data_IF_025651115814
#
_entry.id   IF_025651115814
#
_cell.length_a   1.000
_cell.length_b   1.000
_cell.length_c   1.000
_cell.angle_alpha   90.00
_cell.angle_beta   90.00
_cell.angle_gamma   90.00
#
_symmetry.space_group_name_H-M   'P 1'
#
loop_
_entity.id
_entity.type
_entity.pdbx_description
1 polymer ?
#
# COMPACT_ATOMS: atom_id res chain seq x y z
N UNK A 1 -10.35 -30.71 20.71
CA UNK A 1 -9.66 -29.78 20.76
C UNK A 1 -8.33 -30.26 21.87
N UNK A 2 -7.53 -30.45 22.08
CA UNK A 2 -7.05 -30.36 23.81
C UNK A 2 -6.81 -29.26 24.00
N UNK A 3 -7.36 -28.78 25.42
CA UNK A 3 -7.29 -27.59 25.93
C UNK A 3 -6.10 -27.35 26.22
N UNK A 4 -5.69 -25.80 25.98
CA UNK A 4 -4.37 -25.35 26.83
C UNK A 4 -4.62 -25.52 28.11
N UNK A 5 -3.40 -25.59 28.70
CA UNK A 5 -3.46 -25.90 30.13
C UNK A 5 -4.11 -24.57 31.03
N UNK A 6 -4.94 -25.01 32.19
CA UNK A 6 -6.10 -23.93 32.48
C UNK A 6 -7.19 -23.86 32.24
N UNK A 7 -7.22 -23.60 30.85
CA UNK A 7 -8.78 -22.87 30.07
C UNK A 7 -9.75 -24.23 30.83
N UNK A 8 -10.80 -23.01 30.98
CA UNK A 8 -11.89 -24.45 32.10
C UNK A 8 -12.91 -23.87 32.16
N UNK A 9 -13.49 -23.25 31.26
CA UNK A 9 -14.75 -22.47 31.01
C UNK A 9 -14.60 -20.96 29.30
N UNK A 10 -15.64 -21.45 28.54
CA UNK A 10 -15.74 -20.66 27.94
C UNK A 10 -17.16 -20.60 27.35
N UNK A 11 -18.04 -19.17 27.55
CA UNK A 11 -19.18 -19.17 27.45
C UNK A 11 -19.42 -17.99 26.46
N UNK A 12 -20.26 -18.19 25.77
CA UNK A 12 -20.87 -16.79 24.39
C UNK A 12 -21.97 -16.30 25.65
N UNK A 13 -21.59 -14.85 26.20
CA UNK A 13 -22.30 -14.03 27.08
C UNK A 13 -23.33 -13.20 25.96
N UNK A 14 -22.57 -12.19 24.98
CA UNK A 14 -23.56 -11.52 23.76
C UNK A 14 -23.09 -12.00 22.41
N UNK A 15 -24.66 -12.06 21.31
CA UNK A 15 -24.54 -12.19 20.36
C UNK A 15 -24.95 -10.98 19.32
N UNK A 16 -24.39 -11.09 18.29
CA UNK A 16 -25.25 -9.52 17.25
C UNK A 16 -26.32 -10.06 16.87
N UNK A 17 -27.22 -9.39 16.24
CA UNK A 17 -28.77 -9.36 15.83
C UNK A 17 -28.67 -10.67 14.81
N UNK A 18 -27.60 -11.08 13.80
CA UNK A 18 -27.37 -12.00 12.94
C UNK A 18 -26.75 -13.16 13.72
N UNK A 19 -27.26 -13.58 15.19
CA UNK A 19 -26.85 -14.79 16.04
C UNK A 19 -25.35 -15.18 15.68
N UNK A 20 -24.23 -14.29 15.48
CA UNK A 20 -22.51 -14.68 15.83
C UNK A 20 -22.98 -14.24 17.48
N UNK A 21 -21.83 -14.77 17.98
CA UNK A 21 -21.33 -14.54 18.85
C UNK A 21 -20.35 -13.34 19.01
N UNK A 22 -20.32 -12.33 20.09
CA UNK A 22 -20.14 -10.88 19.82
C UNK A 22 -18.76 -11.12 20.79
N UNK A 23 -19.08 -11.41 22.28
CA UNK A 23 -18.14 -11.46 23.94
C UNK A 23 -18.36 -13.06 23.84
N UNK A 24 -16.96 -13.53 24.20
CA UNK A 24 -17.55 -14.63 24.88
C UNK A 24 -16.30 -14.80 26.87
N UNK A 25 -16.98 -15.19 27.86
CA UNK A 25 -16.26 -15.49 29.18
C UNK A 25 -15.03 -16.32 28.77
N UNK A 26 -14.13 -15.84 29.09
CA UNK A 26 -12.86 -17.31 28.69
C UNK A 26 -12.60 -17.09 30.61
N UNK A 27 -12.68 -18.10 31.45
CA UNK A 27 -12.11 -18.57 32.85
C UNK A 27 -10.90 -19.48 32.70
N UNK A 28 -9.88 -18.87 32.86
CA UNK A 28 -8.87 -19.61 33.12
C UNK A 28 -8.33 -20.40 35.34
N UNK A 29 -8.04 -21.29 34.94
CA UNK A 29 -7.79 -21.57 36.81
C UNK A 29 -9.31 -21.97 37.45
N UNK A 30 -9.11 -22.30 38.31
CA UNK A 30 -10.33 -22.70 39.11
C UNK A 30 -11.24 -21.87 40.07
N UNK A 31 -10.15 -20.42 39.94
CA UNK A 31 -10.97 -19.58 40.81
C UNK A 31 -10.98 -18.06 40.30
N UNK A 32 -10.59 -17.73 39.13
CA UNK A 32 -10.51 -16.41 38.71
C UNK A 32 -11.76 -16.05 37.91
N UNK A 33 -11.94 -14.89 37.94
CA UNK A 33 -13.04 -14.15 37.28
C UNK A 33 -12.85 -14.53 35.93
N UNK A 34 -14.28 -14.47 35.31
CA UNK A 34 -13.90 -14.81 33.68
C UNK A 34 -13.37 -13.53 33.02
N UNK A 35 -12.64 -13.94 32.16
CA UNK A 35 -12.17 -12.67 31.31
C UNK A 35 -13.01 -12.18 30.00
N UNK A 36 -14.15 -11.22 29.96
CA UNK A 36 -14.40 -11.18 28.65
C UNK A 36 -13.81 -10.59 27.37
N UNK A 37 -13.57 -12.03 26.34
CA UNK A 37 -13.29 -11.56 25.07
C UNK A 37 -14.22 -11.14 23.64
N UNK A 38 -13.42 -10.80 23.14
CA UNK A 38 -14.24 -10.84 21.61
C UNK A 38 -14.46 -12.14 20.89
N UNK A 39 -15.07 -12.28 20.14
CA UNK A 39 -15.31 -13.70 19.78
C UNK A 39 -14.11 -13.70 18.59
N UNK A 40 -13.88 -12.36 17.42
CA UNK A 40 -12.96 -11.87 16.75
C UNK A 40 -11.71 -12.46 17.44
N UNK A 41 -11.21 -11.67 18.64
CA UNK A 41 -9.63 -12.37 19.27
C UNK A 41 -9.46 -14.05 19.55
N UNK A 42 -10.54 -14.66 19.68
CA UNK A 42 -10.67 -15.82 19.78
C UNK A 42 -10.44 -16.50 18.75
N UNK A 43 -11.14 -16.43 17.59
CA UNK A 43 -10.81 -16.58 16.37
C UNK A 43 -9.34 -16.29 15.51
N UNK A 44 -9.20 -15.37 16.04
CA UNK A 44 -7.85 -15.40 15.59
C UNK A 44 -6.49 -15.76 16.31
N UNK A 45 -6.77 -15.88 17.68
CA UNK A 45 -5.85 -16.55 18.76
C UNK A 45 -6.01 -18.80 18.16
N UNK A 46 -6.93 -18.68 17.54
CA UNK A 46 -7.31 -19.96 17.25
C UNK A 46 -6.50 -20.21 16.03
N UNK A 47 -6.54 -19.43 14.74
CA UNK A 47 -5.71 -19.39 13.62
C UNK A 47 -4.73 -19.05 13.52
N UNK A 48 -3.96 -18.17 14.37
CA UNK A 48 -2.57 -18.40 15.07
C UNK A 48 -1.96 -19.16 14.79
N UNK A 49 -2.59 -20.21 16.60
CA UNK A 49 -1.70 -21.16 16.99
C UNK A 49 -2.37 -22.55 16.42
N UNK A 50 -3.12 -22.70 15.71
CA UNK A 50 -4.06 -24.19 15.48
C UNK A 50 -3.82 -24.03 13.52
N UNK A 51 -3.71 -22.87 13.10
CA UNK A 51 -4.14 -23.20 11.51
C UNK A 51 -5.38 -22.27 11.23
N UNK A 52 -4.99 -21.89 10.10
CA UNK A 52 -6.72 -21.11 9.61
C UNK A 52 -7.50 -21.83 9.79
N UNK A 53 -9.14 -21.46 9.29
CA UNK A 53 -9.85 -22.39 8.78
C UNK A 53 -10.21 -23.30 9.68
N UNK A 54 -9.85 -23.38 10.98
CA UNK A 54 -10.30 -24.62 11.76
C UNK A 54 -11.52 -23.70 13.06
N UNK A 55 -11.84 -22.67 13.25
CA UNK A 55 -12.60 -21.57 13.56
C UNK A 55 -13.34 -20.73 12.32
N UNK A 56 -14.30 -21.43 11.69
CA UNK A 56 -14.76 -20.82 10.21
C UNK A 56 -15.57 -19.69 10.06
N UNK A 57 -15.86 -19.13 11.43
CA UNK A 57 -16.48 -17.69 11.46
C UNK A 57 -17.23 -17.99 13.14
N UNK A 58 -17.67 -16.74 13.55
CA UNK A 58 -18.17 -16.24 14.54
C UNK A 58 -19.20 -16.88 14.73
N UNK A 59 -20.28 -17.65 14.15
CA UNK A 59 -21.62 -18.29 14.32
C UNK A 59 -20.89 -19.68 15.17
N UNK A 60 -20.70 -19.65 16.29
CA UNK A 60 -20.92 -21.23 16.70
C UNK A 60 -21.91 -21.00 18.12
N UNK A 61 -22.27 -22.24 18.84
CA UNK A 61 -22.37 -22.79 20.33
C UNK A 61 -20.99 -23.81 20.50
N UNK A 62 -20.77 -23.14 21.83
CA UNK A 62 -19.39 -23.84 22.71
C UNK A 62 -19.90 -24.74 23.60
N UNK A 63 -19.47 -26.22 23.55
CA UNK A 63 -19.93 -26.89 24.66
C UNK A 63 -18.59 -27.72 24.76
N UNK A 64 -17.86 -27.50 26.41
CA UNK A 64 -17.10 -28.24 27.35
C UNK A 64 -17.22 -29.88 27.17
N UNK A 65 -16.21 -30.67 26.60
CA UNK A 65 -16.10 -32.01 27.49
C UNK A 65 -14.67 -32.29 28.06
N UNK A 66 -14.34 -33.38 28.60
CA UNK A 66 -13.28 -33.52 30.05
C UNK A 66 -12.11 -33.23 29.55
N UNK A 67 -11.93 -33.27 28.19
CA UNK A 67 -10.01 -32.63 27.73
C UNK A 67 -10.46 -31.74 26.68
N UNK A 68 -11.59 -31.28 26.23
CA UNK A 68 -11.58 -30.44 24.76
C UNK A 68 -12.94 -29.45 24.77
N UNK A 69 -12.85 -28.51 24.05
CA UNK A 69 -14.13 -27.61 23.86
C UNK A 69 -14.70 -28.33 22.08
N UNK A 70 -15.84 -28.35 22.23
CA UNK A 70 -16.45 -28.17 20.57
C UNK A 70 -17.00 -27.21 20.19
N UNK A 71 -16.85 -26.48 19.14
CA UNK A 71 -17.31 -25.61 18.63
C UNK A 71 -18.36 -25.88 17.24
N UNK A 72 -19.70 -25.83 17.55
CA UNK A 72 -20.87 -26.30 16.84
C UNK A 72 -21.17 -25.03 16.05
N UNK A 73 -21.45 -25.01 14.35
CA UNK A 73 -21.10 -23.78 13.99
C UNK A 73 -21.00 -23.63 12.69
N UNK A 74 -21.79 -22.66 11.94
CA UNK A 74 -22.31 -22.42 10.48
C UNK A 74 -21.54 -21.85 10.03
N UNK A 75 -21.28 -21.18 8.75
CA UNK A 75 -21.05 -19.76 8.22
C UNK A 75 -19.20 -20.21 7.74
N UNK A 76 -18.84 -19.26 6.82
CA UNK A 76 -17.10 -18.85 6.57
C UNK A 76 -16.95 -17.28 6.45
N UNK A 77 -15.93 -17.07 7.51
CA UNK A 77 -15.56 -15.83 7.15
C UNK A 77 -16.03 -14.97 8.55
N UNK A 78 -15.83 -13.67 8.47
CA UNK A 78 -15.91 -12.41 9.42
C UNK A 78 -17.49 -12.50 9.85
N UNK A 79 -18.47 -12.28 8.62
CA UNK A 79 -19.70 -11.89 8.84
C UNK A 79 -20.15 -10.47 8.54
N UNK A 80 -18.76 -9.40 8.01
CA UNK A 80 -19.35 -7.99 8.35
C UNK A 80 -19.18 -7.95 6.51
N UNK A 81 -19.47 -6.90 6.01
CA UNK A 81 -19.87 -6.79 4.75
C UNK A 81 -20.54 -7.52 3.54
N UNK A 82 -20.04 -7.39 2.35
CA UNK A 82 -20.28 -8.64 1.62
C UNK A 82 -19.97 -9.79 1.78
N UNK A 83 -21.08 -10.43 1.44
CA UNK A 83 -21.06 -12.03 1.39
C UNK A 83 -20.59 -12.41 -0.13
N UNK A 84 -19.59 -12.97 -0.71
CA UNK A 84 -18.93 -13.31 -1.98
C UNK A 84 -20.10 -14.37 -2.61
N UNK A 85 -20.35 -15.35 -1.35
CA UNK A 85 -21.50 -16.43 -2.17
C UNK A 85 -22.91 -16.23 -2.67
N UNK A 86 -23.27 -14.97 -1.31
CA UNK A 86 -24.71 -14.63 -1.53
C UNK A 86 -25.06 -13.43 -2.93
N UNK A 87 -23.18 -12.45 -3.55
CA UNK A 87 -23.38 -11.61 -3.88
C UNK A 87 -23.39 -12.60 -5.32
N UNK A 88 -22.64 -13.66 -5.97
CA UNK A 88 -22.79 -14.69 -7.08
C UNK A 88 -24.18 -15.03 -7.02
N UNK A 89 -24.80 -15.77 -6.08
CA UNK A 89 -26.30 -15.69 -6.22
C UNK A 89 -27.46 -15.14 -6.56
N UNK A 90 -27.36 -13.62 -5.92
CA UNK A 90 -27.90 -12.54 -6.13
C UNK A 90 -27.61 -12.08 -8.01
N UNK A 91 -26.22 -12.34 -8.34
CA UNK A 91 -25.75 -11.94 -9.33
C UNK A 91 -26.26 -13.04 -10.70
N UNK A 92 -26.70 -14.44 -10.50
CA UNK A 92 -27.41 -15.23 -11.23
C UNK A 92 -29.06 -14.90 -10.77
N UNK A 93 -29.28 -14.17 -10.03
CA UNK A 93 -30.67 -13.82 -9.75
C UNK A 93 -30.70 -12.73 -10.80
N UNK A 94 -30.08 -11.95 -11.50
CA UNK A 94 -30.09 -10.99 -12.55
C UNK A 94 -29.70 -9.73 -11.95
N UNK A 95 -29.40 -9.83 -10.59
CA UNK A 95 -28.78 -8.52 -9.66
C UNK A 95 -27.87 -7.86 -10.56
N UNK A 96 -27.68 -6.66 -10.57
CA UNK A 96 -26.62 -5.77 -10.71
C UNK A 96 -25.83 -5.88 -9.86
N UNK A 97 -25.00 -4.95 -10.19
CA UNK A 97 -23.73 -4.76 -8.95
C UNK A 97 -23.99 -3.49 -8.19
N UNK A 98 -24.55 -3.21 -8.56
CA UNK A 98 -25.33 -1.76 -7.61
C UNK A 98 -26.44 -2.63 -6.70
N UNK A 99 -27.14 -2.99 -6.84
CA UNK A 99 -28.05 -3.47 -6.24
C UNK A 99 -27.65 -4.87 -4.99
N UNK A 100 -26.63 -5.29 -5.46
CA UNK A 100 -25.48 -6.10 -4.56
C UNK A 100 -25.48 -5.36 -3.52
N UNK A 101 -24.32 -4.08 -3.88
CA UNK A 101 -24.02 -3.47 -2.78
C UNK A 101 -24.94 -2.72 -2.09
N UNK A 102 -25.92 -1.47 -2.91
CA UNK A 102 -27.36 -1.86 -2.43
C UNK A 102 -27.55 -2.42 -0.51
N UNK A 103 -27.58 -3.92 -0.79
CA UNK A 103 -27.87 -4.70 -0.13
C UNK A 103 -27.06 -4.68 0.73
N UNK A 104 -26.10 -4.69 0.88
CA UNK A 104 -24.80 -5.63 1.51
C UNK A 104 -24.07 -4.33 2.27
N UNK A 105 -24.70 -2.98 2.06
CA UNK A 105 -24.48 -1.65 2.30
C UNK A 105 -25.49 -0.64 2.42
N UNK A 106 -26.85 -1.11 2.95
CA UNK A 106 -27.65 -0.08 3.09
C UNK A 106 -26.98 1.54 3.69
N UNK A 107 -27.33 2.53 2.57
CA UNK A 107 -26.70 3.99 2.95
C UNK A 107 -25.89 4.57 2.21
N UNK A 108 -24.94 3.24 1.72
CA UNK A 108 -24.02 3.69 1.07
C UNK A 108 -24.26 4.41 -0.53
N UNK A 109 -23.91 5.44 -0.55
CA UNK A 109 -24.00 6.28 -2.25
C UNK A 109 -22.53 5.60 -2.97
N UNK A 110 -22.67 5.21 -4.00
CA UNK A 110 -21.93 5.01 -5.08
C UNK A 110 -21.04 6.75 -5.25
N UNK A 111 -19.84 6.70 -4.60
CA UNK A 111 -19.11 7.63 -4.96
C UNK A 111 -17.68 7.70 -4.94
N UNK A 112 -16.89 8.50 -5.47
CA UNK A 112 -15.56 8.78 -4.95
C UNK A 112 -15.74 9.86 -3.76
N UNK A 113 -16.05 9.50 -2.35
CA UNK A 113 -16.69 9.95 -1.55
C UNK A 113 -18.28 11.11 -2.38
N UNK A 114 -19.47 11.41 -1.83
CA UNK A 114 -20.61 11.51 -2.33
C UNK A 114 -20.62 12.91 -3.02
N UNK A 115 -19.56 13.99 -3.03
CA UNK A 115 -20.20 15.49 -3.53
C UNK A 115 -18.41 15.67 -4.01
N UNK A 116 -17.47 14.82 -4.05
CA UNK A 116 -15.93 15.43 -3.81
C UNK A 116 -15.19 16.22 -3.22
N UNK A 117 -14.07 16.32 -3.47
CA UNK A 117 -13.24 16.92 -2.31
C UNK A 117 -13.26 18.28 -2.54
N UNK A 118 -13.94 19.15 -1.72
CA UNK A 118 -13.79 20.59 -1.81
C UNK A 118 -11.87 21.28 -2.00
N UNK A 119 -11.63 21.26 -3.20
CA UNK A 119 -9.83 21.96 -2.94
C UNK A 119 -10.25 23.40 -2.33
N UNK A 120 -9.06 23.71 -2.08
CA UNK A 120 -8.87 24.96 -1.92
C UNK A 120 -7.73 25.11 -2.81
N UNK A 121 -7.63 25.92 -4.06
CA UNK A 121 -5.94 25.97 -4.46
C UNK A 121 -5.98 27.02 -3.80
N UNK A 122 -3.96 26.64 -3.56
CA UNK A 122 -2.87 28.00 -3.40
C UNK A 122 -2.24 27.92 -4.03
N UNK A 123 -1.62 28.91 -5.13
CA UNK A 123 -0.46 29.23 -5.83
C UNK A 123 0.79 29.24 -5.48
N UNK A 124 1.71 28.73 -5.97
CA UNK A 124 3.03 29.20 -5.20
C UNK A 124 3.92 29.49 -6.75
N UNK A 125 4.59 29.88 -6.63
CA UNK A 125 5.78 30.69 -7.58
C UNK A 125 6.02 29.46 -8.61
N UNK A 126 6.14 28.15 -8.64
CA UNK A 126 6.72 27.15 -9.22
C UNK A 126 5.82 25.95 -9.31
N UNK A 127 4.96 25.60 -8.35
CA UNK A 127 3.85 24.66 -8.54
C UNK A 127 2.46 25.26 -7.85
N UNK A 128 1.35 24.62 -7.73
CA UNK A 128 0.11 24.52 -7.08
C UNK A 128 0.04 23.75 -5.62
N UNK A 129 -0.83 24.19 -5.13
CA UNK A 129 -1.10 23.20 -3.32
C UNK A 129 -2.52 22.96 -3.61
N UNK A 130 -3.03 21.73 -3.76
CA UNK A 130 -4.72 21.69 -3.29
C UNK A 130 -4.70 21.12 -2.02
N UNK A 131 -5.62 21.46 -0.93
CA UNK A 131 -6.22 20.90 0.43
C UNK A 131 -7.38 21.87 0.59
N UNK A 132 -8.19 20.78 1.42
CA UNK A 132 -9.83 20.95 2.05
C UNK A 132 -9.31 22.40 3.09
N UNK A 133 -8.13 22.45 3.67
CA UNK A 133 -7.57 23.56 4.44
C UNK A 133 -6.85 24.47 3.79
N UNK A 134 -6.71 25.34 4.36
CA UNK A 134 -5.23 26.16 3.95
C UNK A 134 -4.11 26.24 5.11
N UNK A 135 -4.54 25.36 5.89
CA UNK A 135 -3.73 25.41 6.72
C UNK A 135 -2.51 24.20 6.31
N UNK A 136 -3.19 22.61 6.07
CA UNK A 136 -2.06 21.92 5.16
C UNK A 136 -1.59 22.55 4.32
N UNK A 137 -1.93 23.13 3.20
CA UNK A 137 -1.01 23.90 2.21
C UNK A 137 -0.07 24.86 2.50
N UNK A 138 -0.56 25.28 3.83
CA UNK A 138 0.74 26.19 4.33
C UNK A 138 1.56 25.39 4.96
N UNK A 139 1.49 24.20 5.77
CA UNK A 139 2.51 23.50 6.20
C UNK A 139 3.21 22.70 5.28
N UNK A 140 2.66 22.36 4.19
CA UNK A 140 3.45 22.04 2.85
C UNK A 140 4.14 22.54 2.20
N UNK A 141 3.93 23.72 2.00
CA UNK A 141 4.32 24.90 0.94
C UNK A 141 6.19 24.78 1.14
N UNK A 142 6.74 25.08 2.39
CA UNK A 142 8.03 25.05 2.59
C UNK A 142 8.93 23.77 2.16
N UNK A 143 8.27 22.78 2.44
CA UNK A 143 8.95 21.20 1.92
C UNK A 143 8.90 20.84 0.60
N UNK A 144 7.45 21.06 0.19
CA UNK A 144 7.49 21.37 -1.64
C UNK A 144 8.06 22.10 -2.47
N UNK A 145 8.58 23.02 -2.14
CA UNK A 145 9.32 23.93 -2.62
C UNK A 145 10.81 23.68 -2.88
N UNK A 146 11.43 23.23 -1.72
CA UNK A 146 12.39 22.97 -1.34
C UNK A 146 12.52 21.67 -1.86
N UNK A 147 12.02 20.33 -1.44
CA UNK A 147 12.38 19.42 -2.30
C UNK A 147 12.01 19.37 -4.07
N UNK A 148 11.48 20.45 -4.81
CA UNK A 148 11.41 20.57 -6.12
C UNK A 148 12.53 21.26 -6.55
N UNK A 149 13.12 22.50 -5.65
CA UNK A 149 14.46 22.59 -6.37
C UNK A 149 15.62 21.71 -6.17
N UNK A 150 15.28 20.99 -4.82
CA UNK A 150 16.26 20.17 -4.92
C UNK A 150 16.12 18.94 -5.84
N UNK A 151 15.07 18.19 -6.60
CA UNK A 151 14.52 17.40 -7.26
C UNK A 151 15.38 18.21 -9.04
N UNK A 152 15.00 19.13 -9.19
CA UNK A 152 15.66 19.72 -10.84
C UNK A 152 16.80 19.81 -10.30
N UNK A 153 17.47 20.62 -9.39
CA UNK A 153 19.09 20.52 -9.64
C UNK A 153 19.81 19.33 -9.32
N UNK A 154 19.56 18.25 -8.36
CA UNK A 154 19.63 17.10 -8.59
C UNK A 154 19.79 15.51 -9.96
N UNK A 155 18.40 16.58 -10.45
CA UNK A 155 18.40 15.35 -11.43
C UNK A 155 18.75 15.89 -12.89
N UNK A 156 18.49 17.47 -13.23
CA UNK A 156 19.02 18.03 -13.86
C UNK A 156 17.92 18.52 -15.15
N UNK A 157 16.90 17.83 -14.81
CA UNK A 157 15.48 17.65 -15.38
C UNK A 157 14.69 18.70 -15.38
N UNK A 158 13.65 18.89 -16.55
CA UNK A 158 12.83 20.13 -16.42
C UNK A 158 11.20 19.23 -16.38
N UNK A 159 10.35 20.12 -16.21
CA UNK A 159 9.10 20.03 -15.50
C UNK A 159 8.22 20.07 -16.98
N UNK A 160 7.64 19.43 -17.68
CA UNK A 160 6.60 20.05 -18.96
C UNK A 160 5.68 20.48 -18.24
N UNK A 161 5.15 20.79 -17.48
CA UNK A 161 3.79 21.38 -16.59
C UNK A 161 4.00 21.97 -15.18
N UNK A 162 3.15 22.77 -15.17
CA UNK A 162 3.26 23.02 -13.56
C UNK A 162 2.30 21.94 -12.92
N UNK A 163 3.41 21.08 -11.58
CA UNK A 163 3.05 20.22 -10.64
C UNK A 163 2.12 21.16 -10.01
N UNK A 164 1.28 19.89 -9.24
CA UNK A 164 -0.30 20.12 -8.40
C UNK A 164 0.37 18.83 -7.82
N UNK A 165 0.18 19.63 -5.87
CA UNK A 165 0.43 18.29 -4.92
C UNK A 165 -1.45 18.58 -4.50
N UNK A 166 -1.67 17.41 -4.05
CA UNK A 166 -2.67 17.42 -3.38
C UNK A 166 -2.85 16.61 -2.04
N UNK A 167 -3.33 17.38 -0.86
CA UNK A 167 -2.91 17.47 0.35
C UNK A 167 -4.32 16.85 1.01
N UNK A 168 -4.34 15.30 1.41
CA UNK A 168 -5.79 14.93 1.51
C UNK A 168 -5.67 15.13 3.04
N UNK A 169 -7.00 15.14 3.43
CA UNK A 169 -7.00 15.37 4.77
C UNK A 169 -7.29 14.63 5.59
N UNK A 170 -7.28 13.11 5.19
CA UNK A 170 -6.83 11.89 6.25
C UNK A 170 -6.44 10.78 4.96
N UNK A 171 -5.80 9.79 6.02
CA UNK A 171 -4.97 8.72 5.25
C UNK A 171 -6.50 7.93 4.82
N UNK A 172 -7.57 7.86 5.43
CA UNK A 172 -9.08 7.13 4.77
C UNK A 172 -9.08 7.55 3.48
N UNK A 173 -8.84 9.15 3.47
CA UNK A 173 -9.83 9.58 1.88
C UNK A 173 -8.28 9.68 0.97
N UNK A 174 -7.08 9.32 1.50
CA UNK A 174 -6.09 9.05 0.66
C UNK A 174 -5.94 8.20 0.23
N UNK A 175 -6.19 6.81 0.82
CA UNK A 175 -6.64 5.37 0.54
C UNK A 175 -7.95 5.52 -0.47
N UNK A 176 -8.82 6.02 -0.43
CA UNK A 176 -10.05 5.64 -0.85
C UNK A 176 -10.44 6.27 -2.37
N UNK A 177 -9.36 7.36 -2.17
CA UNK A 177 -8.90 8.40 -3.73
C UNK A 177 -7.82 8.13 -4.72
N UNK A 178 -7.19 7.55 -3.66
CA UNK A 178 -5.97 7.18 -4.73
C UNK A 178 -5.71 5.44 -5.00
N UNK A 179 -6.65 4.83 -4.13
CA UNK A 179 -6.56 3.35 -4.58
C UNK A 179 -5.04 2.61 -3.67
N UNK A 180 -4.25 3.43 -3.11
CA UNK A 180 -2.95 3.05 -2.68
C UNK A 180 -3.33 2.87 -0.87
N UNK A 181 -2.45 1.47 -0.48
CA UNK A 181 -2.52 1.23 0.94
C UNK A 181 -2.26 2.39 1.49
N UNK A 182 -2.97 2.44 2.51
CA UNK A 182 -2.74 3.36 4.30
C UNK A 182 -1.25 3.67 4.10
N UNK A 183 -0.12 2.83 4.09
CA UNK A 183 1.12 2.77 4.68
C UNK A 183 2.23 3.91 3.19
N UNK A 184 1.21 3.80 2.23
CA UNK A 184 2.41 4.53 1.24
C UNK A 184 1.88 5.46 1.49
N UNK A 185 3.13 6.55 1.26
CA UNK A 185 2.98 8.36 2.31
C UNK A 185 2.49 9.07 0.89
N UNK A 186 2.99 8.50 0.21
CA UNK A 186 2.71 9.57 -1.83
C UNK A 186 2.38 8.86 -3.06
N UNK A 187 1.93 9.86 -3.36
CA UNK A 187 1.79 9.03 -5.10
C UNK A 187 2.09 9.61 -5.84
N UNK A 188 2.32 9.78 -6.90
CA UNK A 188 2.95 10.59 -8.04
C UNK A 188 1.59 9.83 -9.61
N UNK A 189 1.09 10.81 -9.78
CA UNK A 189 0.11 10.51 -11.15
C UNK A 189 0.23 11.77 -12.22
N UNK A 190 1.35 11.45 -13.42
CA UNK A 190 0.99 12.34 -14.78
C UNK A 190 1.85 13.94 -14.03
N UNK A 191 1.15 14.64 -13.79
CA UNK A 191 1.62 16.26 -12.80
C UNK A 191 0.77 16.51 -11.94
N UNK A 192 0.75 15.34 -11.00
CA UNK A 192 0.23 15.42 -9.70
C UNK A 192 0.84 14.29 -8.41
N UNK A 193 1.23 14.90 -7.90
CA UNK A 193 1.82 14.52 -6.71
C UNK A 193 0.44 14.27 -5.56
N UNK A 194 0.16 13.41 -5.07
CA UNK A 194 -1.24 12.95 -3.74
C UNK A 194 -0.26 12.75 -2.59
N UNK A 195 -0.66 13.48 -1.78
CA UNK A 195 -0.09 12.99 -0.45
C UNK A 195 -1.08 12.88 0.53
N UNK A 196 -0.98 12.47 2.11
CA UNK A 196 -1.34 12.22 2.65
C UNK A 196 -1.10 13.22 3.98
N UNK A 197 -2.03 13.36 4.58
CA UNK A 197 -1.93 14.37 5.80
C UNK A 197 -0.63 14.83 6.11
N UNK A 198 -0.14 16.24 6.35
CA UNK A 198 1.31 16.53 6.54
C UNK A 198 1.49 15.95 8.36
N UNK A 199 0.91 15.81 8.90
CA UNK A 199 0.73 15.76 10.27
C UNK A 199 0.73 14.04 10.54
N UNK A 200 0.90 13.35 9.60
CA UNK A 200 1.04 11.77 9.43
C UNK A 200 2.37 11.85 8.95
N UNK A 201 2.90 12.36 7.88
CA UNK A 201 4.53 12.51 7.62
C UNK A 201 5.23 13.05 8.30
N UNK A 202 4.95 13.99 9.00
CA UNK A 202 5.93 14.27 10.10
C UNK A 202 7.15 15.07 9.24
N UNK A 203 8.20 14.51 10.35
CA UNK A 203 9.30 14.99 9.47
C UNK A 203 9.99 14.44 8.04
N UNK A 204 9.25 13.42 7.65
CA UNK A 204 9.46 12.17 6.58
C UNK A 204 8.49 13.18 5.08
N UNK A 205 8.06 14.47 5.63
CA UNK A 205 7.33 14.96 4.54
C UNK A 205 8.49 15.57 3.60
N UNK A 206 9.63 16.40 3.16
CA UNK A 206 10.49 16.75 2.60
C UNK A 206 10.63 15.41 2.00
N UNK A 207 11.25 14.22 2.24
CA UNK A 207 11.92 13.02 1.89
C UNK A 207 10.90 12.77 1.16
N UNK A 208 9.81 12.74 1.28
CA UNK A 208 8.75 11.78 0.27
C UNK A 208 8.62 12.55 -1.06
N UNK A 209 8.43 13.87 -0.45
CA UNK A 209 8.32 14.94 -1.49
C UNK A 209 9.80 15.03 -2.72
N UNK A 210 10.55 14.74 -2.03
CA UNK A 210 11.83 14.93 -3.16
C UNK A 210 11.77 13.82 -4.15
N UNK A 211 11.27 11.95 -2.87
CA UNK A 211 11.04 10.75 -4.01
C UNK A 211 9.91 11.11 -5.33
N UNK A 212 8.67 12.03 -4.87
CA UNK A 212 7.49 12.07 -5.83
C UNK A 212 8.11 13.00 -6.82
N UNK A 213 8.93 14.18 -6.59
CA UNK A 213 9.08 15.08 -7.59
C UNK A 213 10.34 14.82 -8.73
N UNK A 214 11.38 13.50 -8.12
CA UNK A 214 11.63 12.66 -8.69
C UNK A 214 11.01 12.05 -10.14
N UNK A 215 10.16 11.05 -9.63
CA UNK A 215 9.36 10.28 -10.17
C UNK A 215 8.73 11.44 -11.59
N UNK A 216 8.04 12.53 -10.87
CA UNK A 216 7.22 13.90 -12.12
C UNK A 216 8.63 13.97 -12.81
N UNK A 217 9.57 14.23 -12.79
CA UNK A 217 10.80 14.76 -13.55
C UNK A 217 11.07 14.24 -14.10
N UNK A 218 11.38 12.49 -14.37
CA UNK A 218 11.51 11.33 -14.86
C UNK A 218 10.66 10.56 -15.88
N UNK A 219 9.33 11.19 -15.34
CA UNK A 219 8.28 10.59 -16.20
C UNK A 219 7.90 11.86 -17.12
N UNK A 220 7.99 13.21 -16.73
CA UNK A 220 7.83 14.55 -17.73
C UNK A 220 8.95 14.28 -19.20
N UNK A 221 9.99 13.73 -18.76
CA UNK A 221 11.25 13.47 -20.03
C UNK A 221 11.64 12.38 -20.19
N UNK A 222 10.13 10.98 -19.89
CA UNK A 222 11.08 9.97 -20.96
C UNK A 222 9.53 9.63 -22.15
N UNK A 223 10.58 8.48 -22.52
CA UNK A 223 10.03 8.51 -23.90
C UNK A 223 8.65 7.42 -23.60
N UNK A 224 7.64 7.19 -23.81
CA UNK A 224 6.44 6.01 -23.59
C UNK A 224 7.27 4.99 -23.88
N UNK A 225 7.77 4.30 -24.48
CA UNK A 225 8.62 3.08 -24.58
C UNK A 225 9.87 2.72 -23.61
N UNK A 226 10.15 3.72 -22.92
CA UNK A 226 11.40 3.65 -21.73
C UNK A 226 11.27 2.45 -20.82
N UNK A 227 12.11 1.72 -20.32
CA UNK A 227 11.44 0.23 -19.71
C UNK A 227 11.16 1.31 -18.02
N UNK A 228 10.38 0.48 -17.64
CA UNK A 228 9.92 1.05 -16.20
C UNK A 228 11.13 0.66 -15.29
N UNK A 229 12.11 -0.52 -15.49
CA UNK A 229 13.23 -0.94 -14.43
C UNK A 229 14.36 0.39 -14.40
N UNK A 230 14.27 1.00 -15.48
CA UNK A 230 15.10 1.70 -16.16
C UNK A 230 14.82 3.68 -15.01
N UNK A 231 13.83 3.69 -15.66
CA UNK A 231 12.70 4.98 -14.75
C UNK A 231 12.88 5.22 -13.62
N UNK A 232 12.21 3.76 -12.46
CA UNK A 232 12.23 3.77 -11.61
C UNK A 232 13.92 3.83 -10.97
N UNK A 233 15.15 2.85 -11.64
CA UNK A 233 16.41 2.86 -11.07
C UNK A 233 16.80 4.31 -10.86
N UNK A 234 16.22 5.32 -12.13
CA UNK A 234 16.34 6.45 -11.91
C UNK A 234 16.35 7.65 -11.27
N UNK A 235 14.88 7.06 -10.40
CA UNK A 235 14.67 7.97 -9.50
C UNK A 235 14.77 7.41 -7.57
N UNK A 236 15.85 5.91 -7.52
CA UNK A 236 16.01 5.75 -6.91
C UNK A 236 17.38 5.85 -6.52
N UNK A 237 18.41 5.91 -7.60
CA UNK A 237 19.59 6.54 -7.86
C UNK A 237 20.00 8.22 -8.12
N UNK A 238 19.08 8.82 -8.56
CA UNK A 238 19.34 10.17 -8.11
C UNK A 238 18.84 10.82 -6.55
N UNK A 239 18.07 9.92 -6.04
CA UNK A 239 17.65 9.99 -4.53
C UNK A 239 18.66 10.09 -3.63
N UNK A 240 20.20 9.16 -3.70
CA UNK A 240 20.99 8.91 -3.06
C UNK A 240 21.64 7.90 -3.38
N UNK A 241 22.51 7.16 -2.06
CA UNK A 241 23.16 5.98 -1.71
C UNK A 241 21.94 5.09 -2.05
N UNK A 242 22.00 3.77 -3.14
CA UNK A 242 20.90 2.96 -3.32
C UNK A 242 21.56 2.26 -2.43
N UNK A 243 20.27 1.26 -1.73
CA UNK A 243 20.68 0.42 -0.53
C UNK A 243 21.62 -0.76 -1.38
N UNK A 244 22.98 -0.97 -0.52
CA UNK A 244 23.96 -2.01 -0.89
C UNK A 244 23.31 -2.81 -1.43
N UNK A 245 23.22 -3.75 -2.20
CA UNK A 245 22.27 -4.67 -2.42
C UNK A 245 23.02 -5.49 -2.43
N UNK A 246 22.78 -6.97 -1.85
CA UNK A 246 23.76 -8.36 -1.87
C UNK A 246 22.95 -8.43 -4.16
N UNK A 247 24.07 -8.52 -5.09
CA UNK A 247 23.49 -8.72 -5.99
C UNK A 247 23.63 -9.69 -6.78
N UNK A 248 22.24 -10.07 -6.29
CA UNK A 248 21.58 -11.69 -6.99
C UNK A 248 21.68 -11.06 -8.67
N UNK A 249 22.30 -11.61 -9.45
CA UNK A 249 22.18 -11.80 -10.72
C UNK A 249 20.68 -11.70 -11.18
N UNK A 250 20.56 -10.61 -11.67
CA UNK A 250 19.44 -10.25 -12.28
C UNK A 250 18.92 -9.80 -13.80
N UNK A 251 18.20 -10.16 -14.78
CA UNK A 251 18.12 -9.57 -16.12
C UNK A 251 17.28 -8.40 -15.91
N UNK A 252 17.44 -7.53 -16.42
CA UNK A 252 16.24 -6.16 -17.03
C UNK A 252 14.76 -6.49 -16.70
N UNK A 253 14.84 -8.04 -17.89
CA UNK A 253 13.50 -8.34 -18.07
C UNK A 253 12.84 -8.87 -16.36
N UNK A 254 13.78 -9.91 -15.69
CA UNK A 254 12.89 -9.93 -14.51
C UNK A 254 13.05 -8.39 -13.09
N UNK A 255 13.78 -7.80 -13.41
CA UNK A 255 13.65 -6.60 -12.67
C UNK A 255 12.31 -5.85 -13.35
N UNK A 256 12.10 -5.45 -14.54
CA UNK A 256 10.73 -4.77 -14.82
C UNK A 256 9.35 -5.91 -14.72
N UNK A 257 9.03 -7.11 -14.95
CA UNK A 257 8.25 -7.95 -14.31
C UNK A 257 8.43 -8.20 -12.68
N UNK A 258 9.45 -7.98 -11.91
CA UNK A 258 8.80 -7.79 -10.25
C UNK A 258 8.39 -6.39 -10.07
N UNK A 259 8.81 -5.34 -10.96
CA UNK A 259 8.15 -4.25 -10.48
C UNK A 259 6.65 -3.75 -10.61
N UNK A 260 6.42 -4.47 -12.02
CA UNK A 260 4.95 -4.19 -12.37
C UNK A 260 4.01 -5.19 -11.75
N UNK A 261 4.19 -6.57 -11.25
CA UNK A 261 3.93 -7.56 -10.72
C UNK A 261 3.42 -7.26 -9.42
N UNK A 262 4.06 -6.37 -8.62
CA UNK A 262 3.64 -5.76 -7.11
C UNK A 262 3.33 -7.07 -6.46
N UNK A 263 3.78 -8.55 -6.51
CA UNK A 263 2.83 -8.93 -5.38
C UNK A 263 3.86 -9.04 -4.56
N UNK A 264 5.17 -8.93 -4.11
CA UNK A 264 5.63 -9.15 -2.37
C UNK A 264 6.46 -6.99 -2.61
N UNK A 265 6.22 -6.41 -1.64
CA UNK A 265 6.92 -5.47 -0.72
C UNK A 265 8.38 -5.68 -0.92
N UNK A 266 9.14 -7.01 -0.32
CA UNK A 266 10.16 -7.31 -0.70
C UNK A 266 11.27 -7.42 -1.74
N UNK A 267 10.27 -7.53 -2.54
CA UNK A 267 10.64 -8.36 -4.14
C UNK A 267 10.64 -6.78 -5.23
N UNK A 268 9.51 -6.29 -4.90
CA UNK A 268 9.83 -4.69 -5.66
C UNK A 268 10.76 -3.95 -4.83
N UNK A 269 11.00 -4.04 -3.74
CA UNK A 269 12.24 -3.52 -3.23
C UNK A 269 13.52 -3.48 -3.53
N UNK A 270 13.86 -4.99 -3.31
CA UNK A 270 14.94 -5.51 -4.05
C UNK A 270 15.12 -5.19 -5.92
N UNK A 271 13.73 -5.27 -6.23
CA UNK A 271 14.08 -5.02 -7.92
C UNK A 271 14.38 -3.62 -8.66
N UNK A 272 14.02 -2.62 -7.54
CA UNK A 272 14.04 -1.26 -6.95
C UNK A 272 15.76 -0.98 -6.60
N UNK A 273 16.32 -1.92 -5.88
CA UNK A 273 17.84 -1.73 -5.82
C UNK A 273 18.54 -2.00 -6.72
N UNK A 274 18.25 -3.15 -7.16
CA UNK A 274 18.73 -4.03 -8.74
C UNK A 274 18.45 -2.80 -9.90
N UNK A 275 17.86 -2.25 -10.16
CA UNK A 275 17.70 -0.91 -11.17
C UNK A 275 18.72 0.18 -10.70
N UNK A 276 18.74 0.96 -9.74
CA UNK A 276 19.46 1.77 -9.10
C UNK A 276 20.69 1.24 -9.72
N UNK A 277 21.53 -0.02 -8.70
CA UNK A 277 22.65 -0.77 -8.89
C UNK A 277 22.79 -0.63 -10.89
N UNK A 278 22.23 -1.17 -11.81
CA UNK A 278 22.27 -0.91 -12.80
C UNK A 278 22.66 0.63 -13.51
N UNK A 279 21.20 1.51 -13.26
CA UNK A 279 21.61 2.91 -13.64
C UNK A 279 22.84 3.30 -12.99
N UNK A 280 23.08 3.05 -11.87
CA UNK A 280 24.57 3.51 -11.00
C UNK A 280 26.08 3.41 -12.50
N UNK A 281 25.87 2.26 -12.29
CA UNK A 281 27.14 1.83 -13.31
C UNK A 281 26.93 2.55 -15.22
N UNK A 282 25.83 2.14 -15.30
CA UNK A 282 25.21 2.74 -16.29
C UNK A 282 26.00 4.25 -16.75
N UNK A 283 25.80 5.17 -15.32
CA UNK A 283 26.27 6.67 -14.96
C UNK A 283 28.00 6.70 -15.34
N UNK A 284 28.41 5.30 -14.68
CA UNK A 284 29.73 5.66 -14.64
C UNK A 284 30.27 5.24 -15.67
N UNK A 285 29.93 4.25 -16.70
CA UNK A 285 30.31 4.26 -18.08
C UNK A 285 29.96 5.13 -18.70
N UNK A 286 28.66 5.42 -19.14
CA UNK A 286 28.62 6.71 -20.29
C UNK A 286 27.93 8.09 -19.63
N UNK A 287 28.17 8.37 -18.71
CA UNK A 287 27.94 9.42 -17.86
C UNK A 287 26.25 10.14 -17.90
N UNK A 288 25.86 11.03 -16.75
CA UNK A 288 24.69 11.13 -16.72
C UNK A 288 23.77 11.85 -18.32
N UNK A 289 24.73 12.91 -18.65
CA UNK A 289 24.43 13.38 -19.68
C UNK A 289 23.44 12.12 -20.94
N UNK A 290 24.13 11.72 -21.06
CA UNK A 290 23.81 10.22 -21.81
C UNK A 290 22.91 9.22 -21.62
N UNK A 291 22.46 9.43 -19.87
CA UNK A 291 21.30 8.34 -19.24
C UNK A 291 20.32 10.14 -19.69
N UNK A 292 20.55 10.85 -19.33
CA UNK A 292 19.28 11.54 -19.86
C UNK A 292 18.73 11.73 -21.46
N UNK A 293 19.63 11.65 -22.07
CA UNK A 293 19.69 11.67 -23.44
C UNK A 293 18.23 10.27 -23.73
N UNK A 294 19.04 8.98 -23.42
CA UNK A 294 18.45 7.92 -23.42
C UNK A 294 16.94 7.66 -22.71
N UNK A 295 16.95 8.61 -21.88
CA UNK A 295 15.20 8.93 -20.77
C UNK A 295 14.35 9.39 -21.98
N UNK A 296 14.76 10.48 -23.32
CA UNK A 296 14.12 11.13 -23.81
C UNK A 296 14.10 10.78 -25.36
N UNK A 297 15.07 9.95 -25.97
CA UNK A 297 14.90 9.25 -26.85
C UNK A 297 15.06 8.05 -27.35
N UNK A 298 14.84 6.85 -25.88
CA UNK A 298 14.85 5.74 -25.71
C UNK A 298 16.16 5.21 -25.21
N UNK A 299 16.34 3.53 -24.68
CA UNK A 299 17.50 3.52 -24.63
C UNK A 299 17.83 2.24 -25.73
N UNK A 300 19.33 1.52 -26.26
CA UNK A 300 19.82 1.48 -27.05
C UNK A 300 19.16 -0.41 -26.62
N UNK A 301 19.15 -1.10 -27.85
CA UNK A 301 19.03 -2.75 -27.44
C UNK A 301 19.87 -3.47 -26.72
N UNK A 302 20.99 -2.93 -26.78
CA UNK A 302 21.55 -3.82 -26.02
C UNK A 302 21.89 -3.11 -24.40
N UNK A 303 21.56 -2.13 -24.25
CA UNK A 303 20.93 -1.73 -22.73
C UNK A 303 19.68 -2.49 -22.35
N UNK A 304 18.73 -2.05 -23.35
CA UNK A 304 17.62 -2.80 -22.44
C UNK A 304 17.51 -3.97 -22.35
N UNK A 305 18.61 -4.58 -22.63
CA UNK A 305 18.50 -6.14 -22.07
C UNK A 305 19.84 -6.01 -20.82
N UNK A 306 19.83 -4.99 -20.73
CA UNK A 306 21.30 -5.32 -19.47
C UNK A 306 21.03 -6.20 -18.15
N UNK A 307 22.15 -6.73 -17.90
CA UNK A 307 21.85 -7.50 -16.51
C UNK A 307 23.22 -7.29 -15.51
N UNK A 308 22.49 -7.21 -14.62
CA UNK A 308 23.25 -6.94 -13.01
C UNK A 308 24.20 -8.25 -12.85
N UNK A 309 25.49 -8.07 -12.96
CA UNK A 309 26.39 -8.73 -13.00
C UNK A 309 26.95 -8.57 -11.44
N UNK A 310 26.77 -9.90 -10.62
CA UNK A 310 27.17 -9.37 -9.07
C UNK A 310 29.04 -9.49 -9.04
N UNK A 311 29.63 -8.46 -8.41
CA UNK A 311 30.61 -8.31 -7.96
C UNK A 311 30.98 -9.77 -7.14
N UNK A 312 31.64 -10.97 -7.61
CA UNK A 312 31.97 -11.75 -6.91
C UNK A 312 33.45 -10.64 -5.90
N UNK A 313 33.93 -10.66 -4.84
CA UNK A 313 34.82 -9.74 -4.37
C UNK A 313 35.98 -10.85 -4.26
N UNK A 314 36.87 -10.75 -4.86
CA UNK A 314 38.03 -11.54 -4.89
C UNK A 314 38.73 -11.50 -3.16
N UNK A 315 38.41 -12.18 -2.31
CA UNK A 315 39.00 -12.44 -0.83
C UNK A 315 40.67 -12.19 -1.02
#
# INVERSE_FOLDING_TARGET
MQVPPGWNHIVVTDRTPAGRARTLLLTTGAAQPGTPISASTLRFAVGRSLGWNKLKSDWYEVSAEADHFIFNGKGVGHGVGLCQTGAREMARGGKSYREILAFYYPGAAIGRSAQGIPWTIAHAEKLDLRAVNAGDSALVRPSANSALDWAIERSGLSLGTRPIIEVYPTVAMFRDATGEPGWVAASTRKDSVRLQPPNVLGERLEAVLRHEFLHLLVESNARRDTPLWFREGLVVYLGGDPPSAEVANASAEEIERAIRSRHSDAEVRQAYAQAAAIVRDLDRQYGREQLKQWLRSGLPDQIRAATVRGHKTAH
#
